data_IF_006510763710
#
_entry.id   IF_006510763710
#
_cell.length_a   1.000
_cell.length_b   1.000
_cell.length_c   1.000
_cell.angle_alpha   90.00
_cell.angle_beta   90.00
_cell.angle_gamma   90.00
#
_symmetry.space_group_name_H-M   'P 1'
#
loop_
_entity.id
_entity.type
_entity.pdbx_description
1 polymer ?
#
# COMPACT_ATOMS: atom_id res chain seq x y z
N UNK A 1 39.52 -9.95 -23.60
CA UNK A 1 38.20 -8.80 -23.57
C UNK A 1 37.64 -9.70 -22.12
N UNK A 2 37.42 -8.85 -21.09
CA UNK A 2 36.46 -8.87 -20.54
C UNK A 2 36.28 -8.10 -19.40
N UNK A 3 35.29 -6.96 -19.83
CA UNK A 3 34.51 -5.94 -19.26
C UNK A 3 32.90 -5.63 -19.40
N UNK A 4 32.56 -7.36 -18.59
CA UNK A 4 30.81 -7.08 -18.51
C UNK A 4 30.13 -7.80 -17.43
N UNK A 5 31.03 -7.94 -16.40
CA UNK A 5 30.48 -8.49 -14.92
C UNK A 5 29.93 -7.12 -13.99
N UNK A 6 30.42 -5.64 -14.38
CA UNK A 6 30.63 -4.37 -13.72
C UNK A 6 29.09 -4.00 -13.19
N UNK A 7 28.46 -4.36 -14.11
CA UNK A 7 27.03 -3.60 -14.76
C UNK A 7 25.56 -4.06 -13.70
N UNK A 8 25.39 -5.46 -13.80
CA UNK A 8 24.06 -6.88 -13.15
C UNK A 8 24.56 -5.85 -11.11
N UNK A 9 25.55 -5.19 -11.10
CA UNK A 9 25.50 -5.19 -9.25
C UNK A 9 25.29 -3.52 -8.59
N UNK A 10 25.35 -3.02 -9.41
CA UNK A 10 25.11 -1.56 -9.21
C UNK A 10 23.33 -1.30 -9.61
N UNK A 11 22.92 -2.19 -10.34
CA UNK A 11 21.53 -2.20 -10.46
C UNK A 11 20.71 -2.84 -9.30
N UNK A 12 21.05 -3.75 -8.45
CA UNK A 12 20.86 -4.46 -7.54
C UNK A 12 21.12 -3.70 -5.96
N UNK A 13 22.27 -2.74 -5.83
CA UNK A 13 22.59 -2.20 -4.75
C UNK A 13 21.75 -0.89 -4.46
N UNK A 14 21.16 -0.62 -6.20
CA UNK A 14 21.06 1.40 -6.18
C UNK A 14 19.23 0.99 -5.89
N UNK A 15 18.65 -0.43 -6.14
CA UNK A 15 17.39 -0.88 -5.95
C UNK A 15 17.02 -0.66 -4.00
N UNK A 16 18.02 -1.34 -3.82
CA UNK A 16 17.84 -1.55 -1.60
C UNK A 16 17.70 -0.38 -1.20
N UNK A 17 18.10 0.73 -1.55
CA UNK A 17 18.47 1.97 -0.79
C UNK A 17 17.19 3.00 -1.60
N UNK A 18 16.47 2.45 -1.26
CA UNK A 18 15.20 3.87 -1.60
C UNK A 18 15.80 4.78 -0.25
N UNK A 19 15.79 6.15 -0.40
CA UNK A 19 16.14 6.93 1.16
C UNK A 19 15.02 6.70 1.51
N UNK A 20 15.37 6.26 3.08
CA UNK A 20 14.53 5.78 4.33
C UNK A 20 13.27 7.71 4.63
N UNK A 21 14.52 8.71 4.18
CA UNK A 21 13.86 9.91 4.45
C UNK A 21 12.86 10.12 3.48
N UNK A 22 12.47 9.57 2.52
CA UNK A 22 11.67 9.91 1.06
C UNK A 22 10.51 8.86 1.64
N UNK A 23 10.40 7.76 2.23
CA UNK A 23 9.47 6.78 2.49
C UNK A 23 9.32 7.62 3.52
N UNK A 24 9.59 8.05 4.79
CA UNK A 24 8.83 8.64 5.59
C UNK A 24 7.92 10.28 5.21
N UNK A 25 8.41 10.87 4.31
CA UNK A 25 7.95 12.19 4.01
C UNK A 25 6.42 11.23 3.16
N UNK A 26 6.52 10.67 2.45
CA UNK A 26 5.38 9.59 1.90
C UNK A 26 4.45 9.65 2.84
N UNK A 27 4.71 8.56 3.98
CA UNK A 27 4.20 7.91 5.06
C UNK A 27 3.34 9.21 5.26
N UNK A 28 4.16 10.47 6.17
CA UNK A 28 3.58 11.50 6.82
C UNK A 28 2.70 12.44 5.69
N UNK A 29 3.01 12.04 4.59
CA UNK A 29 2.28 12.89 3.40
C UNK A 29 0.75 11.85 2.87
N UNK A 30 0.62 11.02 3.18
CA UNK A 30 -0.35 10.22 3.19
C UNK A 30 -1.24 10.34 4.37
N UNK A 31 -0.47 9.98 5.62
CA UNK A 31 -1.53 10.35 6.73
C UNK A 31 -1.93 11.71 6.78
N UNK A 32 -1.43 12.72 6.55
CA UNK A 32 -1.71 14.32 6.55
C UNK A 32 -3.01 14.41 5.70
N UNK A 33 -2.79 14.13 4.60
CA UNK A 33 -3.91 14.34 3.68
C UNK A 33 -4.99 13.80 3.70
N UNK A 34 -5.11 12.24 4.27
CA UNK A 34 -6.16 11.26 4.56
C UNK A 34 -6.93 12.31 6.34
N UNK A 35 -6.20 12.79 6.98
CA UNK A 35 -6.44 13.91 8.06
C UNK A 35 -7.14 14.86 7.61
N UNK A 36 -6.55 15.65 7.63
CA UNK A 36 -7.32 16.15 6.28
C UNK A 36 -8.51 16.39 5.47
N UNK A 37 -8.58 15.35 4.74
CA UNK A 37 -9.82 14.98 4.02
C UNK A 37 -11.03 14.73 4.79
N UNK A 38 -10.28 13.74 5.74
CA UNK A 38 -11.71 13.22 6.71
C UNK A 38 -12.05 14.49 7.15
N UNK A 39 -11.37 15.18 8.01
CA UNK A 39 -11.49 16.77 8.39
C UNK A 39 -12.62 17.46 7.90
N UNK A 40 -12.15 17.81 6.33
CA UNK A 40 -12.83 18.78 5.61
C UNK A 40 -14.22 18.45 5.06
N UNK A 41 -14.38 16.75 5.06
CA UNK A 41 -15.58 16.32 4.45
C UNK A 41 -16.20 16.48 5.73
N UNK A 42 -15.84 15.99 7.20
CA UNK A 42 -16.75 15.95 8.50
C UNK A 42 -17.42 17.79 8.28
N UNK A 43 -16.74 18.52 8.11
CA UNK A 43 -16.98 20.38 8.26
C UNK A 43 -17.96 20.21 6.99
N UNK A 44 -18.20 19.90 6.11
CA UNK A 44 -19.47 19.79 4.99
C UNK A 44 -18.56 20.52 3.80
N UNK A 45 -17.24 20.67 3.80
CA UNK A 45 -16.37 21.47 2.88
C UNK A 45 -16.03 20.74 1.19
N UNK A 46 -17.15 20.10 1.29
CA UNK A 46 -17.69 18.93 0.30
C UNK A 46 -16.44 19.28 -1.73
N UNK A 47 -16.48 20.77 -1.73
CA UNK A 47 -15.81 21.14 -3.08
C UNK A 47 -14.65 21.31 -2.86
N UNK A 48 -13.71 21.13 -1.93
CA UNK A 48 -12.39 21.24 -1.75
C UNK A 48 -12.07 19.33 -1.37
N UNK A 49 -12.82 19.02 -1.39
CA UNK A 49 -12.28 17.04 -0.91
C UNK A 49 -11.75 16.45 -2.25
N UNK A 50 -12.58 16.68 -3.63
CA UNK A 50 -11.90 16.15 -4.82
C UNK A 50 -10.64 16.30 -4.93
N UNK A 51 -9.78 17.78 -4.85
CA UNK A 51 -8.25 17.97 -4.85
C UNK A 51 -7.56 17.15 -3.35
N UNK A 52 -8.31 16.95 -2.41
CA UNK A 52 -7.68 16.37 -1.16
C UNK A 52 -7.60 14.81 -1.54
N UNK A 53 -8.26 14.26 -1.95
CA UNK A 53 -8.51 12.66 -2.84
C UNK A 53 -6.90 12.86 -3.87
N UNK A 54 -7.18 13.60 -4.83
CA UNK A 54 -6.28 13.68 -5.72
C UNK A 54 -5.01 13.56 -5.38
N UNK A 55 -4.78 14.84 -4.24
CA UNK A 55 -3.65 14.30 -3.49
C UNK A 55 -3.19 13.11 -3.16
N UNK A 56 -3.72 12.39 -2.05
CA UNK A 56 -3.75 11.67 -1.19
C UNK A 56 -3.56 10.49 -2.35
N UNK A 57 -4.47 10.29 -3.44
CA UNK A 57 -3.68 9.13 -4.50
C UNK A 57 -2.20 9.27 -4.72
N UNK A 58 -2.37 10.62 -5.06
CA UNK A 58 -0.60 10.84 -5.43
C UNK A 58 0.77 10.40 -4.66
N UNK A 59 0.11 10.54 -3.35
CA UNK A 59 0.99 10.17 -2.48
C UNK A 59 1.10 8.38 -2.06
N UNK A 60 -0.11 7.84 -2.22
CA UNK A 60 -0.07 6.54 -1.98
C UNK A 60 0.58 6.14 -3.21
N UNK A 61 0.04 6.40 -4.44
CA UNK A 61 0.57 5.89 -5.62
C UNK A 61 2.25 5.89 -5.73
N UNK A 62 2.79 6.81 -5.43
CA UNK A 62 4.41 6.75 -5.29
C UNK A 62 4.57 5.79 -3.90
N UNK A 63 4.15 5.78 -2.94
CA UNK A 63 4.44 4.97 -1.66
C UNK A 63 4.25 3.76 -2.53
N UNK A 64 3.11 3.36 -3.11
CA UNK A 64 3.17 1.79 -3.69
C UNK A 64 4.16 1.18 -4.96
N UNK A 65 4.62 2.55 -5.70
CA UNK A 65 6.01 2.41 -6.49
C UNK A 65 7.23 1.96 -5.94
N UNK A 66 7.10 2.77 -5.00
CA UNK A 66 8.50 2.80 -3.91
C UNK A 66 8.75 1.22 -2.94
N UNK A 67 7.66 0.78 -2.62
CA UNK A 67 7.31 -0.17 -1.55
C UNK A 67 7.10 -1.52 -2.79
N UNK A 68 6.47 -1.58 -3.67
CA UNK A 68 6.12 -2.89 -4.44
C UNK A 68 7.34 -3.36 -5.14
N UNK A 69 6.90 -4.98 -5.33
CA UNK A 69 8.08 -6.22 -5.38
C UNK A 69 7.86 -6.22 -6.78
N UNK A 70 8.87 -6.43 -7.66
CA UNK A 70 8.44 -6.45 -9.37
C UNK A 70 8.17 -7.95 -9.47
N UNK A 71 7.44 -8.27 -10.17
CA UNK A 71 7.09 -9.68 -10.62
C UNK A 71 5.91 -10.59 -10.06
N UNK A 72 5.50 -9.72 -8.52
CA UNK A 72 4.64 -10.37 -7.67
C UNK A 72 2.73 -9.77 -8.42
N UNK A 73 2.69 -9.72 -9.37
CA UNK A 73 1.30 -9.14 -9.90
C UNK A 73 0.61 -10.45 -9.92
N UNK A 74 -0.64 -10.20 -9.05
CA UNK A 74 -1.72 -11.38 -9.20
C UNK A 74 -3.02 -10.79 -10.54
N UNK A 75 -2.79 -11.42 -11.11
CA UNK A 75 -4.10 -11.22 -12.02
C UNK A 75 -5.51 -10.83 -11.24
N UNK A 76 -6.43 -10.35 -11.75
CA UNK A 76 -7.67 -10.06 -10.88
C UNK A 76 -7.83 -9.87 -9.69
N UNK A 77 -6.67 -9.82 -8.82
CA UNK A 77 -6.70 -9.46 -7.05
C UNK A 77 -7.39 -7.96 -6.99
N UNK A 78 -6.91 -7.27 -7.50
CA UNK A 78 -7.66 -6.22 -7.46
C UNK A 78 -9.47 -6.10 -7.61
N UNK A 79 -10.03 -6.77 -8.49
CA UNK A 79 -11.31 -6.64 -8.80
C UNK A 79 -12.30 -7.59 -7.75
N UNK A 80 -10.68 -9.09 -7.49
CA UNK A 80 -11.96 -9.62 -6.73
C UNK A 80 -11.83 -8.69 -5.02
N UNK A 81 -11.27 -8.20 -4.80
CA UNK A 81 -11.08 -7.25 -3.51
C UNK A 81 -12.00 -5.85 -3.47
N UNK A 82 -11.85 -5.47 -4.70
CA UNK A 82 -12.66 -4.09 -4.43
C UNK A 82 -14.06 -4.48 -3.74
N UNK A 83 -14.22 -5.03 -3.93
CA UNK A 83 -15.89 -5.77 -3.66
C UNK A 83 -15.64 -6.02 -1.70
N UNK A 84 -14.88 -6.22 -1.14
CA UNK A 84 -14.69 -6.21 0.05
C UNK A 84 -13.45 -5.41 1.22
N UNK A 85 -13.14 -4.01 0.34
CA UNK A 85 -12.57 -2.79 0.72
C UNK A 85 -14.14 -2.18 0.91
N UNK A 86 -15.06 -1.72 2.42
CA UNK A 86 -16.00 -1.30 2.18
C UNK A 86 -16.12 0.37 2.05
N UNK A 87 -15.16 1.09 2.50
CA UNK A 87 -15.18 2.59 2.20
C UNK A 87 -13.59 2.92 2.30
N UNK A 88 -13.37 4.00 1.96
CA UNK A 88 -12.77 4.61 1.88
C UNK A 88 -11.77 4.94 2.75
N UNK A 89 -10.48 5.36 2.69
CA UNK A 89 -9.60 5.70 3.65
C UNK A 89 -9.67 6.80 4.87
N UNK A 90 -10.09 7.44 4.16
CA UNK A 90 -10.10 9.05 4.79
C UNK A 90 -11.75 8.78 5.47
N UNK A 91 -12.90 7.62 5.09
CA UNK A 91 -13.90 7.42 6.22
C UNK A 91 -13.85 6.15 6.66
N UNK A 92 -12.39 5.53 7.06
CA UNK A 92 -12.52 4.50 7.67
C UNK A 92 -12.45 5.23 9.18
N UNK A 93 -12.79 5.01 10.53
CA UNK A 93 -12.13 5.20 11.43
C UNK A 93 -11.34 4.83 12.24
N UNK A 94 -10.11 5.13 11.77
CA UNK A 94 -8.61 5.11 12.05
C UNK A 94 -8.02 5.82 12.41
N UNK A 95 -7.03 5.62 13.46
CA UNK A 95 -6.44 6.83 14.48
C UNK A 95 -4.98 7.03 12.95
N UNK A 96 -4.97 8.57 12.93
CA UNK A 96 -3.62 8.83 12.18
C UNK A 96 -2.02 8.06 12.80
N UNK A 97 -2.51 7.47 13.83
CA UNK A 97 -0.88 6.89 14.16
C UNK A 97 -0.63 5.49 14.16
N UNK A 98 -2.34 4.91 14.03
CA UNK A 98 -2.46 3.56 13.25
C UNK A 98 -1.91 3.67 11.95
N UNK A 99 -2.79 4.60 11.38
CA UNK A 99 -1.80 4.48 9.55
C UNK A 99 -0.91 4.38 9.32
N UNK A 100 -0.10 5.68 10.12
CA UNK A 100 1.52 5.50 10.25
C UNK A 100 2.15 4.27 10.63
N UNK A 101 1.85 3.88 11.81
CA UNK A 101 2.01 2.30 11.74
C UNK A 101 2.27 1.46 10.92
N UNK A 102 0.88 1.12 10.23
CA UNK A 102 0.46 0.38 9.23
C UNK A 102 1.78 0.34 8.01
N UNK A 103 1.62 1.70 7.59
CA UNK A 103 2.19 2.14 6.45
C UNK A 103 4.39 2.13 7.19
N UNK A 104 4.59 2.06 8.25
CA UNK A 104 5.94 1.65 8.48
C UNK A 104 5.98 0.41 8.43
N UNK A 105 5.47 -0.15 8.74
CA UNK A 105 5.55 -2.28 8.83
C UNK A 105 5.46 -2.29 7.52
N UNK A 106 4.70 -1.37 6.49
CA UNK A 106 4.68 -2.00 4.96
C UNK A 106 5.73 -1.84 4.74
N UNK A 107 6.93 -1.08 5.12
CA UNK A 107 8.38 -0.25 4.77
C UNK A 107 9.00 -1.15 5.64
N UNK A 108 8.90 -1.88 6.43
CA UNK A 108 10.31 -2.53 7.32
C UNK A 108 9.67 -4.16 6.67
N UNK A 109 8.15 -4.56 6.14
CA UNK A 109 8.53 -6.00 5.64
C UNK A 109 8.86 -5.96 4.30
N UNK A 110 8.77 -4.79 3.38
CA UNK A 110 9.65 -5.02 2.21
C UNK A 110 10.83 -4.83 2.11
N UNK A 111 11.77 -4.42 3.25
CA UNK A 111 13.00 -4.52 3.82
C UNK A 111 13.31 -5.70 3.67
N UNK A 112 13.01 -5.93 4.89
CA UNK A 112 13.03 -7.72 5.58
C UNK A 112 13.06 -9.09 4.31
N UNK A 113 11.81 -8.66 3.45
CA UNK A 113 11.45 -9.74 2.17
C UNK A 113 12.91 -9.44 0.98
N UNK A 114 13.27 -8.64 1.13
CA UNK A 114 14.40 -7.87 0.11
C UNK A 114 15.61 -8.97 0.67
N UNK A 115 16.06 -8.88 2.17
CA UNK A 115 16.95 -9.75 2.70
C UNK A 115 16.91 -11.42 2.99
N UNK A 116 15.15 -11.28 2.05
CA UNK A 116 15.53 -13.42 2.49
C UNK A 116 14.86 -13.29 3.95
N UNK A 117 14.40 -12.29 4.80
CA UNK A 117 14.34 -13.07 6.15
C UNK A 117 12.83 -13.28 6.58
N UNK A 118 11.94 -13.28 5.61
CA UNK A 118 10.52 -13.52 6.24
C UNK A 118 10.23 -15.00 5.73
N UNK A 119 8.98 -15.24 6.98
CA UNK A 119 8.53 -16.73 6.74
C UNK A 119 7.02 -16.53 6.21
N UNK A 120 6.54 -17.72 6.26
CA UNK A 120 5.29 -17.73 6.12
C UNK A 120 4.21 -17.13 7.23
N UNK A 121 4.24 -17.34 7.85
CA UNK A 121 3.66 -16.48 9.17
C UNK A 121 4.33 -15.41 9.46
N UNK A 122 5.19 -14.43 8.75
CA UNK A 122 5.16 -13.31 8.58
C UNK A 122 3.84 -12.71 7.48
N UNK A 123 4.26 -13.58 6.76
CA UNK A 123 3.03 -13.19 5.44
C UNK A 123 1.43 -13.22 6.33
N UNK A 124 1.40 -14.40 6.94
CA UNK A 124 -0.05 -14.13 7.37
C UNK A 124 -0.46 -13.52 8.30
N UNK A 125 0.59 -13.36 9.44
CA UNK A 125 0.38 -11.72 10.32
C UNK A 125 0.12 -10.50 9.06
N UNK A 126 1.13 -10.00 8.44
CA UNK A 126 0.83 -9.17 7.26
C UNK A 126 -0.81 -9.27 6.82
N UNK A 127 -1.05 -10.12 6.35
CA UNK A 127 -2.58 -10.30 5.71
C UNK A 127 -3.58 -10.01 6.69
N UNK A 128 -3.25 -10.40 7.93
CA UNK A 128 -4.04 -10.36 9.43
C UNK A 128 -4.60 -8.75 9.23
N UNK A 129 -2.86 -8.02 9.71
CA UNK A 129 -3.11 -6.55 10.08
C UNK A 129 -3.75 -6.13 9.03
N UNK A 130 -3.23 -5.87 7.69
CA UNK A 130 -4.00 -5.50 6.51
C UNK A 130 -6.03 -5.29 6.72
N UNK A 131 -6.05 -6.60 6.75
CA UNK A 131 -7.53 -6.85 6.87
C UNK A 131 -8.15 -5.81 7.75
N UNK A 132 -7.45 -6.21 9.07
CA UNK A 132 -7.87 -5.23 10.00
C UNK A 132 -7.80 -3.49 9.86
N UNK A 133 -6.71 -3.13 9.63
CA UNK A 133 -6.83 -1.97 9.50
C UNK A 133 -7.08 -1.27 8.41
N UNK A 134 -7.78 -1.78 6.93
CA UNK A 134 -8.26 -1.90 5.95
C UNK A 134 -10.15 -2.13 6.26
N UNK A 135 -10.15 -2.50 7.32
CA UNK A 135 -11.72 -3.44 7.35
C UNK A 135 -12.31 -4.15 6.45
N UNK A 136 -11.06 -5.34 6.32
CA UNK A 136 -11.88 -6.07 4.97
C UNK A 136 -12.32 -7.55 5.70
N UNK A 137 -13.56 -7.69 5.73
CA UNK A 137 -14.38 -8.71 6.28
C UNK A 137 -13.79 -9.85 5.97
N UNK A 138 -13.19 -9.92 5.13
CA UNK A 138 -13.09 -11.35 4.15
C UNK A 138 -11.80 -11.73 3.93
N UNK A 139 -11.38 -11.61 4.88
CA UNK A 139 -9.84 -12.20 5.36
C UNK A 139 -9.78 -13.86 5.29
N UNK A 140 -10.35 -14.50 5.37
CA UNK A 140 -10.43 -16.15 5.29
C UNK A 140 -10.61 -16.24 3.73
N UNK A 141 -11.96 -15.47 3.02
CA UNK A 141 -11.49 -16.03 1.58
C UNK A 141 -10.98 -15.67 0.69
N UNK A 142 -9.89 -14.20 1.06
CA UNK A 142 -8.64 -13.19 0.59
C UNK A 142 -7.73 -14.46 0.84
N UNK A 143 -7.78 -15.27 1.83
CA UNK A 143 -6.52 -16.11 1.74
C UNK A 143 -6.51 -17.49 1.18
N UNK A 144 -7.70 -17.75 0.62
CA UNK A 144 -8.63 -18.56 -0.14
C UNK A 144 -7.92 -18.44 -1.59
N UNK A 145 -8.08 -16.96 -2.02
CA UNK A 145 -7.34 -16.92 -3.00
C UNK A 145 -6.40 -16.57 -3.43
N UNK A 146 -5.05 -16.51 -2.68
CA UNK A 146 -3.82 -16.46 -2.62
C UNK A 146 -3.01 -17.12 -2.41
N UNK A 147 -3.71 -18.56 -2.24
CA UNK A 147 -2.77 -19.53 -1.94
C UNK A 147 -2.36 -20.40 -3.33
N UNK A 148 -0.78 -20.44 -3.26
CA UNK A 148 -0.11 -20.88 -1.46
C UNK A 148 0.57 -19.12 -1.56
N UNK A 149 -0.03 -18.84 0.29
CA UNK A 149 0.75 -17.28 0.40
C UNK A 149 2.42 -17.41 0.65
N UNK A 150 2.72 -16.25 0.22
CA UNK A 150 4.38 -16.24 0.43
C UNK A 150 4.17 -14.43 0.90
N UNK A 151 5.67 -14.61 1.30
CA UNK A 151 6.07 -12.64 1.67
C UNK A 151 5.55 -11.95 1.03
N UNK A 152 5.66 -11.87 -0.05
CA UNK A 152 5.98 -11.62 -1.72
C UNK A 152 3.79 -10.78 -2.47
N UNK A 153 3.23 -12.09 -2.18
CA UNK A 153 2.27 -11.91 -2.31
C UNK A 153 1.53 -11.18 -0.88
N UNK A 154 1.99 -11.46 0.08
CA UNK A 154 1.10 -10.84 1.32
C UNK A 154 1.52 -9.72 1.17
N UNK A 155 2.62 -8.94 0.66
CA UNK A 155 2.69 -7.48 0.54
C UNK A 155 2.38 -6.91 -0.19
N UNK A 156 2.20 -7.73 -1.74
CA UNK A 156 1.37 -7.56 -3.07
C UNK A 156 -0.44 -6.80 -2.47
N UNK A 157 -0.75 -8.13 -1.85
CA UNK A 157 -1.83 -7.87 -1.35
C UNK A 157 -2.51 -6.53 -0.51
N UNK A 158 -1.34 -6.12 0.42
CA UNK A 158 -1.42 -5.40 1.64
C UNK A 158 -1.92 -4.01 0.57
N UNK A 159 -0.51 -3.45 -0.73
CA UNK A 159 -0.80 -2.45 -1.05
C UNK A 159 -1.79 -2.27 -2.67
N UNK A 160 -2.25 -3.79 -2.94
CA UNK A 160 -3.43 -3.58 -3.63
C UNK A 160 -4.81 -3.21 -3.03
N UNK A 161 -5.13 -3.48 -1.67
CA UNK A 161 -5.58 -3.27 -0.84
C UNK A 161 -5.77 -1.57 -0.67
N UNK A 162 -4.86 -0.93 -0.29
CA UNK A 162 -4.15 0.12 0.16
C UNK A 162 -4.81 0.97 -1.16
N UNK A 163 -4.58 0.49 -2.61
CA UNK A 163 -4.82 0.94 -3.50
C UNK A 163 -6.11 1.31 -3.69
N UNK A 164 -7.06 0.07 -3.79
CA UNK A 164 -8.48 0.45 -3.36
C UNK A 164 -9.06 1.15 -2.39
N UNK A 165 -8.52 1.36 -1.54
CA UNK A 165 -8.99 2.18 -0.22
C UNK A 165 -8.65 3.77 -0.59
N UNK A 166 -8.36 4.38 -1.43
CA UNK A 166 -8.04 5.17 -2.15
C UNK A 166 -8.70 5.23 -3.48
N UNK A 167 -9.37 4.25 -3.88
CA UNK A 167 -10.49 4.71 -5.04
C UNK A 167 -9.61 3.83 -6.07
N UNK A 168 -8.77 3.66 -5.86
CA UNK A 168 -7.88 3.45 -7.05
C UNK A 168 -6.63 3.81 -7.70
N UNK A 169 -5.53 3.43 -8.14
CA UNK A 169 -4.45 4.44 -8.90
C UNK A 169 -4.68 4.82 -10.42
N UNK A 170 -6.04 5.12 -10.71
CA UNK A 170 -6.00 4.96 -12.50
C UNK A 170 -6.92 6.65 -12.55
N UNK A 171 -6.50 7.26 -13.30
CA UNK A 171 -7.01 8.57 -13.36
C UNK A 171 -8.52 8.31 -14.17
N UNK A 172 -9.60 8.04 -13.60
CA UNK A 172 -11.08 8.06 -13.88
C UNK A 172 -11.67 9.39 -12.64
N UNK A 173 -11.86 10.55 -13.99
CA UNK A 173 -12.85 11.51 -13.32
C UNK A 173 -13.90 10.76 -13.62
N UNK A 174 -14.81 10.66 -12.67
CA UNK A 174 -16.26 10.58 -12.46
C UNK A 174 -16.63 10.49 -10.85
N UNK A 175 -16.93 10.89 -10.17
CA UNK A 175 -18.03 11.12 -9.22
C UNK A 175 -18.02 13.00 -8.47
N UNK A 176 -18.90 13.43 -9.77
CA UNK A 176 -19.84 14.49 -8.84
C UNK A 176 -21.02 13.89 -8.15
#
# INVERSE_FOLDING_TARGET
MSCLSGVSNLSSEISLQVDSPYLHDLVRGIVLTNSITAITRALGYGEYVGELIEALRDYVGRFIEVVAVEGTYIPGLASSMTSWVKAPLWELDLPDSSLEEYLDILIGYRQALASGRLARDDALNLLQLTCLTLRIDRCRELLAEVEPLTPAIALQVALTALAIAIGGLGGGSDSA
#
